data_IF_673865751585
#
_entry.id   IF_673865751585
#
_cell.length_a   1.000
_cell.length_b   1.000
_cell.length_c   1.000
_cell.angle_alpha   90.00
_cell.angle_beta   90.00
_cell.angle_gamma   90.00
#
_symmetry.space_group_name_H-M   'P 1'
#
loop_
_entity.id
_entity.type
_entity.pdbx_description
1 polymer ?
#
# COMPACT_ATOMS: atom_id res chain seq x y z
N UNK A 1 4.86 24.80 10.58
CA UNK A 1 5.80 25.44 10.68
C UNK A 1 6.89 24.78 11.45
N UNK A 2 8.46 24.70 11.03
CA UNK A 2 9.26 24.55 11.82
C UNK A 2 10.43 25.33 12.24
N UNK A 3 11.62 24.90 13.20
CA UNK A 3 12.16 25.63 13.74
C UNK A 3 14.04 25.61 13.54
N UNK A 4 14.16 26.64 13.16
CA UNK A 4 15.86 26.26 12.90
C UNK A 4 16.62 25.82 14.08
N UNK A 5 17.74 24.46 14.08
CA UNK A 5 18.02 24.04 15.10
C UNK A 5 19.38 24.96 15.35
N UNK A 6 20.05 25.92 14.42
CA UNK A 6 20.78 26.70 14.58
C UNK A 6 20.68 27.92 14.83
N UNK A 7 19.40 28.73 14.38
CA UNK A 7 19.36 29.92 15.16
C UNK A 7 18.00 30.21 16.12
N UNK A 8 16.95 29.03 15.86
CA UNK A 8 15.92 29.10 16.80
C UNK A 8 14.84 30.08 15.51
N UNK A 9 15.07 30.78 15.29
CA UNK A 9 14.26 31.36 13.91
C UNK A 9 12.88 30.13 13.31
N UNK A 10 12.01 30.71 12.64
CA UNK A 10 10.63 29.60 12.29
C UNK A 10 10.43 30.04 11.21
N UNK A 11 10.65 29.19 10.24
CA UNK A 11 10.07 29.06 9.17
C UNK A 11 9.18 27.91 8.66
N UNK A 12 8.72 28.34 7.33
CA UNK A 12 7.67 26.91 6.45
C UNK A 12 8.42 26.12 6.41
N UNK A 13 7.42 25.02 6.58
CA UNK A 13 7.94 23.58 6.51
C UNK A 13 8.24 22.98 5.20
N UNK A 14 8.19 23.91 4.43
CA UNK A 14 7.90 23.15 2.76
C UNK A 14 9.83 23.92 3.13
N UNK A 15 10.04 25.06 3.30
CA UNK A 15 11.69 26.00 3.72
C UNK A 15 12.62 24.35 3.22
N UNK A 16 13.32 24.43 2.56
CA UNK A 16 14.98 23.57 2.33
C UNK A 16 16.12 24.91 2.99
N UNK A 17 16.05 26.10 3.05
CA UNK A 17 16.65 26.47 3.70
C UNK A 17 16.02 27.53 5.07
N UNK A 18 16.67 28.06 6.08
CA UNK A 18 16.64 29.08 6.86
C UNK A 18 16.71 30.75 6.56
N UNK A 19 15.47 31.25 6.76
CA UNK A 19 15.71 32.45 6.02
C UNK A 19 16.41 33.57 6.86
N UNK A 20 16.33 33.29 8.13
CA UNK A 20 16.91 33.80 9.20
C UNK A 20 18.75 33.67 9.23
N UNK A 21 18.72 32.31 9.18
CA UNK A 21 20.44 32.31 8.80
C UNK A 21 20.90 31.09 7.72
N UNK A 22 20.17 31.21 6.51
CA UNK A 22 21.04 30.83 5.48
C UNK A 22 21.09 29.59 5.59
N UNK A 23 21.38 29.03 6.39
CA UNK A 23 21.70 27.57 6.85
C UNK A 23 20.23 26.58 5.87
N UNK A 24 20.77 24.98 5.73
CA UNK A 24 19.74 24.49 5.44
C UNK A 24 19.21 23.29 6.28
N UNK A 25 17.79 23.68 6.73
CA UNK A 25 16.85 22.34 7.12
C UNK A 25 17.51 20.96 7.20
N UNK A 26 18.08 20.32 8.09
CA UNK A 26 18.09 18.76 7.64
C UNK A 26 16.66 18.53 7.29
N UNK A 27 17.28 17.98 5.61
CA UNK A 27 16.42 16.76 5.34
C UNK A 27 16.20 15.92 6.37
N UNK A 28 14.64 16.16 6.29
CA UNK A 28 14.17 14.83 7.01
C UNK A 28 14.21 14.10 6.00
N UNK A 29 14.54 12.48 6.65
CA UNK A 29 15.00 11.81 6.00
C UNK A 29 13.48 11.06 5.32
N UNK A 30 13.49 11.20 4.20
CA UNK A 30 12.65 10.15 3.36
C UNK A 30 11.76 9.25 4.21
N UNK A 31 11.03 9.47 4.78
CA UNK A 31 10.82 8.14 5.70
C UNK A 31 10.09 7.19 4.40
N UNK A 32 11.59 6.56 3.89
CA UNK A 32 11.28 5.27 3.27
C UNK A 32 10.88 4.42 4.18
N UNK A 33 9.50 4.27 4.04
CA UNK A 33 8.75 2.93 4.32
C UNK A 33 9.32 2.23 4.66
N UNK A 34 10.09 1.76 5.50
CA UNK A 34 10.90 0.46 5.83
C UNK A 34 10.23 -0.48 5.46
N UNK A 35 10.08 -1.58 4.44
CA UNK A 35 8.76 -2.54 4.03
C UNK A 35 9.36 -2.99 5.62
N UNK A 36 8.19 -2.99 6.36
CA UNK A 36 7.70 -4.48 7.83
C UNK A 36 8.15 -5.30 6.92
N UNK A 37 9.29 -5.72 7.23
CA UNK A 37 9.71 -7.33 7.21
C UNK A 37 9.07 -7.72 8.26
N UNK A 38 7.82 -8.17 8.32
CA UNK A 38 6.76 -9.55 9.50
C UNK A 38 7.85 -10.52 8.80
N UNK A 39 8.75 -10.46 10.19
CA UNK A 39 9.12 -12.17 10.11
C UNK A 39 8.08 -13.18 10.27
N UNK A 40 8.20 -14.44 10.10
CA UNK A 40 6.98 -15.27 9.44
C UNK A 40 6.24 -15.84 10.64
N UNK A 41 5.46 -14.53 10.85
CA UNK A 41 4.24 -15.07 11.78
C UNK A 41 2.95 -15.98 11.36
N UNK A 42 3.56 -17.43 10.94
CA UNK A 42 2.56 -18.86 10.66
C UNK A 42 1.34 -18.28 10.10
N UNK A 43 1.30 -17.76 8.71
CA UNK A 43 0.66 -17.59 7.59
C UNK A 43 -0.26 -18.79 7.77
N UNK A 44 -1.12 -18.97 8.54
CA UNK A 44 -2.33 -20.21 8.55
C UNK A 44 -2.69 -19.47 7.19
N UNK A 45 -2.40 -20.32 6.33
CA UNK A 45 -2.67 -20.17 4.75
C UNK A 45 -4.71 -20.06 5.06
N UNK A 46 -5.39 -19.21 5.24
CA UNK A 46 -7.02 -19.70 4.85
C UNK A 46 -7.17 -19.34 3.63
N UNK A 47 -7.10 -20.76 2.81
CA UNK A 47 -7.03 -20.71 1.58
C UNK A 47 -8.73 -20.38 1.52
N UNK A 48 -9.58 -19.26 1.08
CA UNK A 48 -10.77 -19.05 1.26
C UNK A 48 -11.33 -20.05 -0.30
N UNK A 49 -11.49 -20.72 0.08
CA UNK A 49 -12.12 -22.31 -0.77
C UNK A 49 -13.27 -21.03 -1.57
N UNK A 50 -13.24 -20.31 -2.46
CA UNK A 50 -14.14 -20.07 -2.98
C UNK A 50 -14.93 -20.91 -4.26
N UNK A 51 -15.89 -21.39 -2.97
CA UNK A 51 -17.11 -22.63 -3.72
C UNK A 51 -17.75 -22.02 -5.23
N UNK A 52 -16.85 -22.32 -5.74
CA UNK A 52 -17.38 -21.92 -7.24
C UNK A 52 -18.35 -22.26 -7.55
N UNK A 53 -19.14 -21.37 -8.36
CA UNK A 53 -19.91 -21.38 -9.15
C UNK A 53 -19.82 -22.51 -10.47
N UNK A 54 -18.61 -22.66 -10.73
CA UNK A 54 -17.34 -22.95 -11.81
C UNK A 54 -17.77 -24.42 -12.21
N UNK A 55 -18.44 -25.75 -10.92
CA UNK A 55 -19.22 -26.80 -12.16
C UNK A 55 -20.66 -26.94 -12.44
N UNK A 56 -21.54 -25.68 -12.06
CA UNK A 56 -22.72 -25.26 -11.97
C UNK A 56 -22.63 -24.72 -13.08
N UNK A 57 -22.21 -23.60 -13.44
CA UNK A 57 -22.37 -23.18 -14.75
C UNK A 57 -21.40 -23.62 -15.60
N UNK A 58 -21.15 -25.12 -15.54
CA UNK A 58 -20.46 -25.93 -16.58
C UNK A 58 -21.72 -27.08 -17.17
N UNK A 59 -22.07 -27.49 -15.99
CA UNK A 59 -23.14 -28.12 -16.20
C UNK A 59 -24.50 -27.47 -17.26
N UNK A 60 -25.16 -26.37 -16.58
CA UNK A 60 -25.93 -25.63 -16.89
C UNK A 60 -25.66 -25.48 -18.44
N UNK A 61 -24.38 -24.91 -19.16
CA UNK A 61 -23.61 -24.46 -20.51
C UNK A 61 -24.02 -25.92 -21.34
N UNK A 62 -23.34 -27.33 -20.75
CA UNK A 62 -23.55 -28.68 -21.16
C UNK A 62 -25.11 -28.84 -21.72
N UNK A 63 -26.34 -28.76 -20.21
CA UNK A 63 -27.76 -29.08 -20.79
C UNK A 63 -28.31 -28.12 -22.04
N UNK A 64 -27.72 -26.85 -21.94
CA UNK A 64 -28.05 -25.91 -22.88
C UNK A 64 -28.08 -26.83 -24.53
N UNK A 65 -26.66 -27.23 -24.39
CA UNK A 65 -26.17 -27.60 -26.23
C UNK A 65 -26.81 -29.02 -25.96
N UNK A 66 -27.03 -29.85 -25.48
CA UNK A 66 -27.70 -31.09 -25.79
C UNK A 66 -28.83 -30.54 -26.40
N UNK A 67 -30.21 -30.03 -25.18
CA UNK A 67 -30.97 -29.24 -25.78
C UNK A 67 -30.97 -28.87 -27.15
N UNK A 68 -30.66 -28.21 -27.78
CA UNK A 68 -30.72 -27.58 -29.01
C UNK A 68 -30.44 -28.67 -30.06
N UNK A 69 -29.42 -29.77 -29.65
CA UNK A 69 -29.01 -30.69 -30.16
C UNK A 69 -30.04 -32.19 -30.68
N UNK A 70 -30.45 -32.45 -29.89
CA UNK A 70 -32.06 -32.98 -29.81
C UNK A 70 -33.17 -32.58 -29.97
#
# INVERSE_FOLDING_TARGET
MKTCLYCGGTDEDASTICRHCGKDFPAQPDVQQVPVETGPEAHWATTTVKWGCGPILLLLALLILLSNFF
#
